data_IF_359278832358
#
_entry.id   IF_359278832358
#
_cell.length_a   1.000
_cell.length_b   1.000
_cell.length_c   1.000
_cell.angle_alpha   90.00
_cell.angle_beta   90.00
_cell.angle_gamma   90.00
#
_symmetry.space_group_name_H-M   'P 1'
#
loop_
_entity.id
_entity.type
_entity.pdbx_description
1 polymer ?
#
# COMPACT_ATOMS: atom_id res chain seq x y z
N UNK A 1 20.19 -34.42 10.41
CA UNK A 1 19.37 -33.02 10.39
C UNK A 1 19.76 -31.55 9.47
N UNK A 2 21.13 -30.95 9.54
CA UNK A 2 22.17 -30.10 8.40
C UNK A 2 21.48 -29.98 7.08
N UNK A 3 21.40 -31.15 6.66
CA UNK A 3 21.29 -31.19 5.33
C UNK A 3 19.68 -30.89 4.89
N UNK A 4 18.76 -31.55 5.80
CA UNK A 4 17.34 -31.32 5.65
C UNK A 4 16.66 -29.86 5.69
N UNK A 5 17.15 -29.28 6.63
CA UNK A 5 17.28 -27.91 7.18
C UNK A 5 17.50 -26.71 5.73
N UNK A 6 18.79 -27.24 5.00
CA UNK A 6 18.74 -26.60 3.81
C UNK A 6 18.78 -26.93 2.54
N UNK A 7 17.53 -28.09 2.46
CA UNK A 7 17.04 -28.78 1.64
C UNK A 7 15.74 -27.77 1.62
N UNK A 8 15.58 -27.69 3.13
CA UNK A 8 14.05 -26.88 2.92
C UNK A 8 14.29 -25.24 2.74
N UNK A 9 15.25 -25.32 3.13
CA UNK A 9 15.60 -23.54 3.20
C UNK A 9 15.67 -23.28 1.44
N UNK A 10 16.36 -23.97 0.57
CA UNK A 10 16.44 -24.18 -0.97
C UNK A 10 15.00 -24.33 -1.23
N UNK A 11 14.14 -25.26 -0.90
CA UNK A 11 12.46 -25.15 -1.70
C UNK A 11 11.77 -24.34 -1.46
N UNK A 12 12.08 -23.25 -0.08
CA UNK A 12 11.59 -22.39 0.24
C UNK A 12 11.74 -21.22 -0.73
N UNK A 13 13.20 -20.58 -1.06
CA UNK A 13 13.43 -20.18 -1.81
C UNK A 13 13.36 -20.09 -3.80
N UNK A 14 12.93 -20.97 -3.88
CA UNK A 14 13.61 -21.34 -5.09
C UNK A 14 11.36 -20.99 -5.89
N UNK A 15 10.09 -20.46 -5.44
CA UNK A 15 9.10 -19.67 -5.86
C UNK A 15 9.66 -18.46 -6.00
N UNK A 16 10.51 -18.01 -5.02
CA UNK A 16 10.88 -16.49 -5.14
C UNK A 16 11.70 -15.89 -6.63
N UNK A 17 12.34 -16.99 -7.20
CA UNK A 17 12.96 -16.68 -8.33
C UNK A 17 11.87 -16.47 -9.56
N UNK A 18 10.36 -17.34 -9.59
CA UNK A 18 9.85 -17.56 -11.02
C UNK A 18 8.69 -15.85 -10.93
N UNK A 19 8.84 -14.73 -10.17
CA UNK A 19 7.49 -13.81 -9.86
C UNK A 19 8.10 -12.46 -10.17
N UNK A 20 8.30 -12.66 -11.09
CA UNK A 20 8.38 -11.33 -12.27
C UNK A 20 7.41 -11.53 -12.60
N UNK A 21 5.78 -11.30 -12.19
CA UNK A 21 4.18 -10.87 -12.09
C UNK A 21 4.28 -9.74 -11.86
N UNK A 22 3.40 -9.01 -12.31
CA UNK A 22 2.59 -7.72 -12.03
C UNK A 22 2.61 -7.57 -10.71
N UNK A 23 2.47 -6.61 -10.07
CA UNK A 23 2.50 -6.23 -8.64
C UNK A 23 0.86 -6.11 -8.09
N UNK A 24 -0.44 -6.00 -9.46
CA UNK A 24 -1.44 -5.84 -9.21
C UNK A 24 -1.82 -6.09 -11.07
N UNK A 25 -3.32 -6.00 -10.88
CA UNK A 25 -3.80 -6.69 -11.99
C UNK A 25 -5.81 -5.68 -11.88
N UNK A 26 -5.62 -5.13 -10.78
CA UNK A 26 -6.97 -4.32 -10.73
C UNK A 26 -7.03 -2.90 -11.76
N UNK A 27 -7.90 -2.93 -12.78
CA UNK A 27 -8.44 -1.96 -13.46
C UNK A 27 -8.49 -0.60 -12.91
N UNK A 28 -8.89 -0.54 -11.78
CA UNK A 28 -8.56 0.70 -11.06
C UNK A 28 -7.56 1.18 -11.07
N UNK A 29 -6.24 0.27 -10.82
CA UNK A 29 -4.56 1.09 -11.12
C UNK A 29 -4.81 1.52 -12.42
N UNK A 30 -5.33 2.02 -13.28
CA UNK A 30 -5.13 2.55 -14.46
C UNK A 30 -5.21 4.42 -14.03
N UNK A 31 -5.98 4.39 -13.17
CA UNK A 31 -5.95 5.61 -12.96
C UNK A 31 -5.07 6.34 -11.67
N UNK A 32 -4.37 7.62 -12.23
CA UNK A 32 -3.40 8.44 -11.42
C UNK A 32 -1.65 7.88 -11.12
N UNK A 33 -1.73 7.77 -9.87
CA UNK A 33 -0.44 6.60 -9.99
C UNK A 33 -0.07 5.63 -9.73
N UNK A 34 -1.71 5.11 -10.16
CA UNK A 34 -1.74 3.35 -9.91
C UNK A 34 -2.73 3.24 -8.27
N UNK A 35 -2.62 1.98 -7.84
CA UNK A 35 -3.37 1.71 -6.77
C UNK A 35 -2.43 1.95 -5.36
N UNK A 36 -2.46 2.61 -4.58
CA UNK A 36 -2.34 3.20 -3.20
C UNK A 36 -1.67 1.51 -2.48
N UNK A 37 -0.88 1.35 -1.66
CA UNK A 37 -0.89 0.33 -0.92
C UNK A 37 -0.57 0.62 0.46
N UNK A 38 -1.24 0.13 1.60
CA UNK A 38 -1.10 -0.10 2.81
C UNK A 38 0.47 0.73 3.34
N UNK A 39 0.40 1.93 4.04
CA UNK A 39 1.50 2.51 4.72
C UNK A 39 1.73 1.78 5.99
N UNK A 40 0.74 1.06 6.49
CA UNK A 40 1.10 0.38 7.70
C UNK A 40 1.49 -1.14 7.76
N UNK A 41 2.36 -1.36 8.80
CA UNK A 41 3.18 -2.13 8.87
C UNK A 41 1.89 -3.91 9.41
N UNK A 42 2.26 -4.99 9.60
CA UNK A 42 1.48 -6.20 9.80
C UNK A 42 0.19 -5.89 11.11
N UNK A 43 1.03 -4.84 12.40
CA UNK A 43 0.09 -5.16 13.48
C UNK A 43 -1.24 -3.79 12.96
N UNK A 44 -0.50 -2.88 12.27
CA UNK A 44 -1.65 -1.65 11.63
C UNK A 44 -2.78 -2.47 10.81
N UNK A 45 -2.31 -3.32 9.72
CA UNK A 45 -3.45 -4.40 8.67
C UNK A 45 -4.25 -5.34 9.28
N UNK A 46 -3.62 -5.81 10.69
CA UNK A 46 -4.32 -6.60 11.26
C UNK A 46 -5.67 -5.88 11.86
N UNK A 47 -4.76 -4.56 12.23
CA UNK A 47 -5.89 -3.96 13.10
C UNK A 47 -7.23 -3.18 12.25
N UNK A 48 -7.42 -3.25 10.70
CA UNK A 48 -8.27 -2.48 9.92
C UNK A 48 -7.60 -1.36 9.23
N UNK A 49 -6.07 -0.77 10.06
CA UNK A 49 -5.12 0.12 9.47
C UNK A 49 -5.08 1.45 9.87
N UNK A 50 -5.40 1.04 11.57
CA UNK A 50 -5.30 2.02 12.75
C UNK A 50 -3.68 2.03 12.60
N UNK A 51 -3.50 3.82 13.24
CA UNK A 51 -1.66 4.27 13.21
C UNK A 51 -2.14 5.49 14.14
N UNK A 52 -2.94 5.73 14.03
CA UNK A 52 -3.20 7.26 14.75
C UNK A 52 -2.53 7.33 16.58
N UNK A 53 -3.60 6.43 17.20
CA UNK A 53 -3.42 6.09 18.69
C UNK A 53 -2.92 4.90 18.92
N UNK A 54 -2.27 4.37 17.54
CA UNK A 54 -1.54 2.89 17.80
C UNK A 54 -0.22 2.98 18.62
N UNK A 55 0.09 2.57 20.51
CA UNK A 55 1.23 2.39 20.99
C UNK A 55 1.80 1.51 21.26
N UNK A 56 2.66 0.91 20.46
CA UNK A 56 3.54 -0.16 20.81
C UNK A 56 4.88 0.03 21.57
N UNK A 57 5.47 -0.48 22.63
CA UNK A 57 7.05 -0.49 22.96
C UNK A 57 7.83 -1.31 22.00
N UNK A 58 7.54 -2.58 21.06
CA UNK A 58 8.24 -3.36 20.59
C UNK A 58 7.81 -3.49 18.79
N UNK A 59 6.87 -3.14 18.39
CA UNK A 59 6.29 -3.00 17.03
C UNK A 59 6.45 -1.37 16.43
N UNK A 60 6.71 -1.60 15.39
CA UNK A 60 7.05 -0.23 14.70
C UNK A 60 5.42 0.30 14.11
N UNK A 61 5.17 1.88 14.39
CA UNK A 61 4.10 1.88 13.86
C UNK A 61 4.62 2.97 12.75
N UNK A 62 4.26 3.13 11.43
CA UNK A 62 4.88 4.38 10.33
C UNK A 62 3.80 5.77 10.39
N UNK A 63 2.46 4.79 10.39
CA UNK A 63 1.44 5.87 10.26
C UNK A 63 1.32 7.41 11.66
N UNK A 64 1.72 6.59 12.69
CA UNK A 64 1.75 8.21 13.46
C UNK A 64 3.64 8.25 14.02
N UNK A 65 3.87 9.06 13.39
CA UNK A 65 5.20 9.16 13.66
C UNK A 65 5.99 9.73 15.13
N UNK A 66 5.13 10.40 15.76
CA UNK A 66 5.11 10.70 17.58
C UNK A 66 5.47 8.91 18.17
N UNK A 67 4.35 7.55 17.60
CA UNK A 67 4.26 6.64 18.41
C UNK A 67 6.08 5.77 18.25
N UNK A 68 6.69 6.24 17.62
CA UNK A 68 8.53 6.26 17.98
C UNK A 68 8.91 5.84 19.07
N UNK A 69 8.82 7.17 20.39
CA UNK A 69 9.02 7.51 21.38
C UNK A 69 8.88 6.47 22.55
N UNK A 70 7.43 5.36 21.84
CA UNK A 70 7.29 4.57 23.15
C UNK A 70 8.30 3.72 22.69
N UNK A 71 9.09 2.92 21.20
CA UNK A 71 10.08 1.90 21.52
C UNK A 71 11.36 1.72 22.39
N UNK A 72 11.54 0.54 23.31
CA UNK A 72 11.92 0.84 24.22
C UNK A 72 12.88 -0.52 23.71
N UNK A 73 12.87 -1.27 22.95
CA UNK A 73 14.42 -2.26 22.33
C UNK A 73 14.45 -1.70 20.58
N UNK A 74 15.60 -1.90 20.14
CA UNK A 74 15.85 -1.97 18.65
C UNK A 74 14.94 -3.21 18.05
N UNK A 75 14.14 -2.52 16.99
CA UNK A 75 13.02 -3.30 16.38
C UNK A 75 13.39 -3.60 14.87
N UNK A 76 13.61 -4.75 14.32
CA UNK A 76 14.04 -4.88 12.86
C UNK A 76 12.69 -5.69 12.51
N UNK A 77 12.19 -5.19 11.56
CA UNK A 77 10.74 -5.80 10.74
C UNK A 77 10.79 -5.65 9.33
N UNK A 78 10.29 -7.18 9.25
CA UNK A 78 10.40 -7.19 7.62
C UNK A 78 9.04 -7.89 7.09
N UNK A 79 8.07 -7.51 6.37
CA UNK A 79 7.06 -8.16 5.99
C UNK A 79 6.77 -8.55 4.20
N UNK A 80 5.76 -9.36 4.06
CA UNK A 80 5.73 -9.94 2.45
C UNK A 80 3.83 -10.13 3.23
N UNK A 81 3.50 -9.38 1.87
CA UNK A 81 1.88 -9.55 1.54
C UNK A 81 1.94 -10.25 0.34
N UNK A 82 0.73 -10.59 0.18
CA UNK A 82 -0.11 -11.02 -1.16
C UNK A 82 -1.53 -10.71 -0.92
N UNK A 83 -1.54 -10.79 -2.48
CA UNK A 83 -2.72 -10.30 -2.60
C UNK A 83 -3.92 -11.51 -3.79
N UNK A 84 -4.87 -11.78 -3.23
CA UNK A 84 -5.62 -12.79 -4.13
C UNK A 84 -6.70 -11.83 -4.76
N UNK A 85 -6.92 -11.39 -5.70
CA UNK A 85 -8.13 -10.42 -6.54
C UNK A 85 -9.24 -10.87 -7.32
N UNK A 86 -10.46 -10.85 -7.06
CA UNK A 86 -11.37 -11.72 -7.69
C UNK A 86 -12.35 -10.23 -8.57
N UNK A 87 -12.22 -10.42 -9.98
CA UNK A 87 -12.63 -9.27 -10.47
C UNK A 87 -14.07 -9.12 -11.05
N UNK A 88 -14.82 -8.84 -11.46
CA UNK A 88 -16.25 -9.50 -11.65
C UNK A 88 -16.98 -7.78 -12.54
N UNK A 89 -17.18 -8.06 -13.57
CA UNK A 89 -18.39 -6.98 -14.10
C UNK A 89 -19.13 -7.48 -14.78
N UNK A 90 -20.21 -7.24 -15.61
CA UNK A 90 -21.52 -7.82 -16.25
C UNK A 90 -21.30 -8.75 -17.02
N UNK A 91 -20.21 -9.14 -17.44
CA UNK A 91 -20.15 -10.14 -18.79
C UNK A 91 -18.56 -11.03 -18.01
N UNK A 92 -17.75 -10.90 -17.40
CA UNK A 92 -16.54 -11.86 -17.04
C UNK A 92 -16.02 -11.74 -15.59
N UNK A 93 -15.89 -12.59 -15.29
CA UNK A 93 -14.90 -12.99 -14.07
C UNK A 93 -13.28 -13.32 -14.19
N UNK A 94 -12.55 -12.64 -13.03
CA UNK A 94 -11.15 -12.46 -13.68
C UNK A 94 -10.94 -13.05 -12.02
N UNK A 95 -9.42 -14.04 -11.99
CA UNK A 95 -8.71 -14.15 -10.24
C UNK A 95 -7.31 -14.18 -11.02
N UNK A 96 -7.00 -13.24 -10.05
CA UNK A 96 -5.49 -13.09 -10.03
C UNK A 96 -4.74 -12.99 -8.67
N UNK A 97 -3.24 -13.98 -8.60
CA UNK A 97 -2.52 -13.66 -7.51
C UNK A 97 -1.43 -12.98 -7.80
N UNK A 98 -0.92 -11.81 -6.59
CA UNK A 98 0.21 -11.11 -6.35
C UNK A 98 0.91 -11.27 -5.10
N UNK A 99 2.33 -11.63 -5.50
CA UNK A 99 2.96 -11.07 -3.58
C UNK A 99 3.86 -10.08 -4.16
N UNK A 100 4.40 -9.60 -2.82
CA UNK A 100 5.33 -8.35 -2.96
C UNK A 100 5.84 -8.79 -1.68
N UNK A 101 7.79 -7.93 -1.63
CA UNK A 101 7.83 -7.25 -0.32
C UNK A 101 7.02 -5.90 0.26
N UNK A 102 6.32 -6.18 1.65
CA UNK A 102 5.63 -5.60 2.15
C UNK A 102 5.88 -4.23 2.83
N UNK A 103 7.17 -4.70 3.63
CA UNK A 103 7.81 -3.32 4.05
C UNK A 103 9.45 -3.81 4.84
N UNK A 104 10.31 -3.04 4.98
CA UNK A 104 11.35 -3.64 5.50
C UNK A 104 11.81 -1.95 6.05
N UNK A 105 11.80 -2.32 7.57
CA UNK A 105 11.71 -1.64 8.61
C UNK A 105 12.66 -1.46 9.68
N UNK A 106 13.70 -0.29 10.24
CA UNK A 106 14.37 -0.56 11.36
C UNK A 106 14.05 0.75 12.68
N UNK A 107 13.96 0.55 13.45
CA UNK A 107 13.85 1.23 14.59
C UNK A 107 14.73 1.49 15.77
N UNK A 108 15.36 2.40 16.56
CA UNK A 108 15.80 2.33 17.10
C UNK A 108 15.68 3.51 18.98
N UNK A 109 15.30 2.58 19.97
CA UNK A 109 15.35 3.76 21.28
C UNK A 109 16.38 4.97 21.20
N UNK A 110 16.44 5.70 20.78
CA UNK A 110 17.87 6.84 21.13
C UNK A 110 18.02 7.02 22.24
N UNK A 111 17.13 7.37 23.28
CA UNK A 111 16.88 7.95 24.39
C UNK A 111 15.33 7.58 25.00
N UNK A 112 15.80 7.86 26.58
CA UNK A 112 14.20 7.24 26.99
C UNK A 112 13.02 8.06 26.48
N UNK A 113 11.98 8.00 26.02
CA UNK A 113 11.14 8.67 24.76
C UNK A 113 11.67 9.37 23.73
N UNK A 114 12.51 9.14 23.44
CA UNK A 114 13.20 9.49 21.68
C UNK A 114 13.40 8.17 21.16
N UNK A 115 12.76 7.99 19.96
CA UNK A 115 12.70 7.07 19.15
C UNK A 115 13.36 7.42 17.70
N UNK A 116 13.99 6.77 16.71
CA UNK A 116 14.16 6.98 15.62
C UNK A 116 14.12 5.50 14.60
N UNK A 117 13.37 5.66 13.15
CA UNK A 117 12.73 4.51 12.59
C UNK A 117 13.46 4.74 11.06
N UNK A 118 13.72 4.20 10.56
CA UNK A 118 13.69 4.11 8.74
C UNK A 118 13.47 3.00 8.34
N UNK A 119 13.33 3.35 6.97
CA UNK A 119 12.86 1.65 5.84
C UNK A 119 12.46 2.09 4.62
N UNK A 120 12.22 1.07 3.79
CA UNK A 120 11.55 1.18 2.68
C UNK A 120 9.92 0.37 2.64
N UNK A 121 9.28 0.93 1.71
CA UNK A 121 8.21 0.62 1.47
C UNK A 121 6.95 0.18 0.38
N UNK A 122 6.46 -0.37 -0.62
CA UNK A 122 5.38 0.39 -1.37
C UNK A 122 4.81 1.68 -1.53
N UNK A 123 4.97 2.50 -2.13
CA UNK A 123 3.73 3.72 -1.91
C UNK A 123 2.58 3.30 -3.05
N UNK A 124 2.63 2.99 -4.23
CA UNK A 124 1.52 2.29 -5.19
C UNK A 124 2.16 1.32 -6.15
N UNK A 125 1.16 0.62 -6.83
CA UNK A 125 1.53 0.09 -7.55
C UNK A 125 0.41 -0.01 -9.18
N UNK A 126 1.07 0.15 -10.26
CA UNK A 126 0.30 0.22 -11.66
C UNK A 126 0.66 -1.20 -12.50
N UNK A 127 -0.84 -1.73 -12.89
CA UNK A 127 -0.68 -3.27 -13.60
C UNK A 127 -1.54 -2.96 -13.93
N UNK A 128 -2.47 -3.17 -14.98
CA UNK A 128 -3.14 -2.91 -15.90
C UNK A 128 -3.10 -3.37 -17.27
N UNK A 129 -4.22 -4.47 -17.89
CA UNK A 129 -4.20 -4.56 -19.44
C UNK A 129 -5.84 -4.27 -19.77
N UNK A 130 -5.96 -3.45 -20.31
CA UNK A 130 -7.61 -3.12 -20.95
C UNK A 130 -7.55 -3.32 -22.22
N UNK A 131 -8.32 -4.45 -23.23
CA UNK A 131 -8.70 -4.61 -24.58
C UNK A 131 -10.27 -3.57 -25.18
N UNK A 132 -10.32 -2.52 -26.01
CA UNK A 132 -10.87 -2.61 -26.39
C UNK A 132 -11.15 -2.69 -28.18
N UNK A 133 -12.76 -3.87 -28.19
CA UNK A 133 -12.43 -3.37 -29.59
C UNK A 133 -13.48 -2.71 -29.92
N UNK A 134 -13.35 -1.65 -31.26
CA UNK A 134 -14.08 -1.03 -31.89
C UNK A 134 -14.00 -1.02 -33.64
N UNK A 135 -15.30 -1.36 -33.98
CA UNK A 135 -15.63 -1.61 -35.72
C UNK A 135 -15.86 -0.01 -35.77
N UNK A 136 -15.25 0.27 -36.76
CA UNK A 136 -14.87 1.93 -37.48
C UNK A 136 -15.53 1.05 -39.35
N UNK A 137 -16.74 1.84 -39.70
CA UNK A 137 -17.34 1.85 -40.80
C UNK A 137 -17.23 2.62 -41.93
N UNK A 138 -16.88 3.09 -42.99
CA UNK A 138 -16.96 4.33 -43.67
C UNK A 138 -18.59 4.02 -44.56
N UNK A 139 -19.42 2.78 -44.56
CA UNK A 139 -20.42 2.88 -44.80
C UNK A 139 -19.93 1.54 -46.43
N UNK A 140 -19.21 1.33 -46.53
CA UNK A 140 -18.72 0.39 -47.57
C UNK A 140 -17.94 -0.50 -46.74
N UNK A 141 -17.33 -0.70 -45.92
CA UNK A 141 -15.93 -1.55 -45.48
C UNK A 141 -16.23 -1.12 -44.36
N UNK A 142 -15.75 -2.13 -43.34
CA UNK A 142 -15.94 -2.40 -42.14
C UNK A 142 -14.39 -2.69 -41.57
N UNK A 143 -13.68 -2.08 -40.73
CA UNK A 143 -12.21 -2.32 -39.99
C UNK A 143 -12.54 -2.77 -38.38
N UNK A 144 -11.62 -3.57 -38.11
CA UNK A 144 -11.47 -3.92 -36.72
C UNK A 144 -10.39 -3.43 -36.32
N UNK A 145 -10.77 -2.21 -35.44
CA UNK A 145 -9.33 -1.64 -34.50
C UNK A 145 -9.25 -2.30 -33.33
N UNK A 146 -8.08 -2.73 -32.71
CA UNK A 146 -8.05 -3.23 -31.72
C UNK A 146 -6.98 -1.82 -30.84
N UNK A 147 -7.71 -1.89 -29.63
CA UNK A 147 -7.13 -0.93 -28.78
C UNK A 147 -6.43 -1.51 -27.55
N UNK A 148 -5.30 -1.94 -26.91
CA UNK A 148 -4.67 -1.90 -25.90
C UNK A 148 -4.45 -1.36 -25.31
N UNK A 149 -4.63 -1.06 -24.23
CA UNK A 149 -4.10 -0.05 -23.22
C UNK A 149 -3.22 -0.67 -21.93
N UNK A 150 -2.10 -1.18 -21.57
CA UNK A 150 -1.20 -1.24 -20.86
C UNK A 150 -0.20 -0.66 -19.45
N UNK A 151 -0.76 -0.75 -18.23
CA UNK A 151 0.25 -0.23 -17.30
C UNK A 151 0.85 -1.19 -16.44
N UNK A 152 2.23 -0.78 -16.29
CA UNK A 152 2.88 -1.01 -15.22
C UNK A 152 4.23 -0.46 -14.58
N UNK A 153 4.73 -0.97 -13.29
CA UNK A 153 5.20 -0.45 -12.68
C UNK A 153 5.03 0.08 -10.78
N UNK A 154 5.52 0.78 -10.73
CA UNK A 154 4.50 1.47 -8.81
C UNK A 154 6.05 2.78 -8.51
N UNK A 155 5.35 3.24 -7.32
CA UNK A 155 6.47 4.04 -6.53
C UNK A 155 6.76 3.39 -5.50
N UNK A 156 7.64 3.88 -4.94
CA UNK A 156 8.42 2.75 -3.78
C UNK A 156 8.25 4.18 -2.62
N UNK A 157 8.16 4.29 -1.37
CA UNK A 157 8.27 4.97 -0.51
C UNK A 157 9.91 4.84 0.77
N UNK A 158 10.73 5.50 0.46
CA UNK A 158 11.45 5.33 1.54
C UNK A 158 11.32 6.41 2.77
N UNK A 159 11.82 6.26 4.10
CA UNK A 159 11.64 7.06 5.46
C UNK A 159 12.53 7.26 6.14
N UNK A 160 12.68 8.39 6.91
CA UNK A 160 13.53 8.45 8.28
C UNK A 160 12.34 9.05 9.12
N UNK A 161 12.14 8.74 10.10
CA UNK A 161 11.00 8.95 10.92
C UNK A 161 11.82 9.45 12.69
N UNK A 162 11.43 10.38 13.09
CA UNK A 162 12.15 10.45 14.61
C UNK A 162 10.66 10.90 15.34
N UNK A 163 10.77 10.44 16.43
CA UNK A 163 9.74 11.02 17.88
C UNK A 163 10.13 10.96 19.34
N UNK A 164 9.54 12.08 19.76
CA UNK A 164 10.45 12.46 21.07
C UNK A 164 8.77 12.80 21.87
N UNK A 165 9.04 12.09 23.83
CA UNK A 165 7.86 12.72 24.44
C UNK A 165 8.45 13.88 24.91
N UNK A 166 7.58 14.67 24.27
CA UNK A 166 8.16 16.72 25.08
C UNK A 166 7.66 16.99 26.29
N UNK A 167 6.21 16.25 26.61
CA UNK A 167 5.76 16.32 28.29
C UNK A 167 5.06 15.29 28.25
N UNK A 168 4.70 15.20 29.71
CA UNK A 168 4.35 14.10 30.26
C UNK A 168 3.29 13.61 29.44
N UNK A 169 3.30 12.26 28.87
CA UNK A 169 2.41 11.82 27.95
C UNK A 169 2.49 12.16 26.64
N UNK A 170 2.64 13.27 26.27
CA UNK A 170 2.74 14.08 24.85
C UNK A 170 3.66 14.13 24.09
N UNK A 171 3.87 13.22 22.91
CA UNK A 171 4.26 12.69 21.99
C UNK A 171 4.64 13.93 20.80
N UNK A 172 5.65 13.78 19.93
CA UNK A 172 5.31 14.49 18.76
C UNK A 172 6.44 13.72 17.48
N UNK A 173 6.09 13.40 16.85
CA UNK A 173 6.95 12.98 15.60
C UNK A 173 6.56 13.69 14.15
N UNK A 174 7.70 13.12 13.67
CA UNK A 174 7.63 13.53 11.78
C UNK A 174 8.35 12.53 10.81
N UNK A 175 8.10 12.39 10.04
CA UNK A 175 8.50 11.28 8.67
C UNK A 175 9.06 12.66 7.73
N UNK A 176 10.47 11.83 7.12
CA UNK A 176 10.59 12.73 6.00
C UNK A 176 10.83 11.58 5.26
N UNK A 177 9.92 11.97 4.07
CA UNK A 177 10.00 10.59 3.32
C UNK A 177 10.44 10.90 1.44
N UNK A 178 11.32 9.89 0.75
CA UNK A 178 11.38 9.82 -0.64
C UNK A 178 10.45 9.26 -0.83
N UNK A 179 10.01 9.60 -2.00
CA UNK A 179 9.13 8.72 -3.00
C UNK A 179 9.85 8.89 -4.36
N UNK A 180 9.97 7.56 -4.76
CA UNK A 180 10.73 7.22 -6.14
C UNK A 180 10.22 5.69 -6.79
N UNK A 181 10.44 6.17 -8.42
CA UNK A 181 10.08 4.96 -9.40
C UNK A 181 9.45 5.27 -10.30
N UNK A 182 9.02 4.28 -11.15
CA UNK A 182 8.55 4.37 -12.56
C UNK A 182 7.21 3.73 -12.70
N UNK A 183 6.85 4.27 -13.69
CA UNK A 183 5.40 3.91 -13.95
C UNK A 183 5.36 4.15 -15.71
N UNK A 184 5.42 3.13 -16.05
CA UNK A 184 4.87 2.79 -17.42
C UNK A 184 3.53 3.47 -18.08
N UNK A 185 2.90 3.65 -19.03
CA UNK A 185 1.78 3.34 -19.59
C UNK A 185 1.93 3.43 -21.33
N UNK A 186 1.43 2.60 -21.94
CA UNK A 186 1.53 2.08 -23.25
C UNK A 186 -0.12 1.75 -24.03
N UNK A 187 0.27 2.22 -25.27
CA UNK A 187 -1.89 1.98 -26.19
C UNK A 187 -0.85 1.97 -27.32
N UNK A 188 -1.45 0.41 -27.39
CA UNK A 188 -1.22 -0.13 -29.25
C UNK A 188 -2.18 0.26 -29.34
N UNK A 189 -2.77 0.09 -30.88
CA UNK A 189 -3.70 0.28 -31.73
C UNK A 189 -2.80 -0.78 -32.76
N UNK A 190 -3.93 -1.72 -32.90
CA UNK A 190 -3.80 -3.35 -34.10
C UNK A 190 -5.00 -3.16 -34.48
N UNK A 191 -3.96 -3.59 -35.88
CA UNK A 191 -5.23 -4.13 -37.02
C UNK A 191 -5.41 -5.76 -37.08
N UNK A 192 -6.24 -6.49 -37.72
CA UNK A 192 -5.80 -7.77 -37.97
C UNK A 192 -5.52 -7.83 -39.24
N UNK A 193 -5.81 -6.81 -40.39
CA UNK A 193 -5.03 -6.94 -41.80
C UNK A 193 -3.47 -6.72 -41.78
N UNK A 194 -3.21 -7.22 -42.10
CA UNK A 194 -1.38 -8.07 -42.53
C UNK A 194 -0.83 -6.43 -43.20
N UNK A 195 -1.70 -6.01 -43.96
CA UNK A 195 -0.90 -4.35 -45.02
C UNK A 195 -1.19 -2.72 -44.16
N UNK A 196 -1.56 -3.30 -42.61
CA UNK A 196 -2.20 -2.01 -42.22
C UNK A 196 -0.64 -1.77 -40.61
N UNK A 197 -0.41 -0.59 -40.73
CA UNK A 197 0.49 -0.19 -39.75
C UNK A 197 -0.44 -0.10 -38.10
N UNK A 198 0.70 -0.81 -37.55
CA UNK A 198 -0.06 -0.57 -36.37
C UNK A 198 0.94 0.51 -35.38
N UNK A 199 0.33 1.17 -33.97
CA UNK A 199 0.63 2.09 -33.42
C UNK A 199 1.01 1.74 -32.29
N UNK A 200 2.40 2.20 -31.47
CA UNK A 200 2.10 2.33 -29.90
C UNK A 200 2.92 3.83 -29.41
N UNK A 201 1.64 4.08 -28.74
CA UNK A 201 2.47 5.14 -27.63
C UNK A 201 2.75 4.93 -26.54
N UNK A 202 3.79 5.13 -26.07
CA UNK A 202 4.36 4.95 -25.03
C UNK A 202 4.67 5.72 -23.83
N UNK A 203 4.53 6.37 -22.90
CA UNK A 203 4.84 6.88 -21.91
C UNK A 203 5.63 6.45 -20.61
N UNK A 204 6.71 7.34 -19.88
CA UNK A 204 7.15 6.74 -18.93
C UNK A 204 7.43 7.87 -17.67
N UNK A 205 6.45 8.30 -16.71
CA UNK A 205 7.02 8.89 -15.61
C UNK A 205 7.90 8.09 -14.36
N UNK A 206 8.88 9.32 -14.22
CA UNK A 206 9.60 8.63 -13.35
C UNK A 206 9.63 9.99 -12.35
N UNK A 207 9.29 9.50 -10.76
CA UNK A 207 9.26 10.26 -10.04
C UNK A 207 10.19 9.97 -8.82
N UNK A 208 10.56 11.54 -8.42
CA UNK A 208 11.59 10.97 -7.31
C UNK A 208 11.67 12.48 -6.84
N UNK A 209 10.84 12.19 -5.51
CA UNK A 209 11.03 13.78 -4.71
C UNK A 209 10.53 13.55 -2.65
N UNK A 210 10.98 14.58 -2.36
CA UNK A 210 11.04 14.05 -0.72
C UNK A 210 9.09 15.00 -0.50
N UNK A 211 8.56 14.43 1.03
CA UNK A 211 7.24 14.43 1.44
C UNK A 211 7.35 14.55 2.96
N UNK A 212 7.16 15.04 3.41
CA UNK A 212 6.63 15.09 5.31
C UNK A 212 5.56 14.94 5.30
N UNK A 213 5.46 13.59 6.70
CA UNK A 213 4.25 13.34 7.69
C UNK A 213 4.65 13.88 9.32
N UNK A 214 3.16 14.80 10.04
CA UNK A 214 3.40 14.86 11.17
C UNK A 214 2.89 13.89 11.92
N UNK A 215 3.11 13.82 13.36
CA UNK A 215 2.08 12.99 14.50
C UNK A 215 2.45 13.56 15.36
N UNK A 216 1.19 13.88 16.37
CA UNK A 216 1.00 14.06 18.08
C UNK A 216 0.51 12.91 18.87
N UNK A 217 0.86 12.56 19.67
CA UNK A 217 -0.07 11.30 20.56
C UNK A 217 -0.07 11.82 21.65
N UNK A 218 -0.99 11.69 22.48
CA UNK A 218 -0.92 11.93 24.17
C UNK A 218 -1.47 10.52 25.10
N UNK A 219 -0.57 10.42 25.72
CA UNK A 219 -1.09 8.91 26.05
C UNK A 219 -1.13 9.36 27.58
N UNK A 220 -2.64 8.85 28.26
CA UNK A 220 -2.74 9.02 29.60
C UNK A 220 -3.28 8.31 30.27
N UNK A 221 -2.72 7.23 31.77
CA UNK A 221 -2.62 6.35 32.23
C UNK A 221 -3.88 6.75 33.30
N UNK A 222 -4.94 6.07 33.29
CA UNK A 222 -6.20 6.33 34.66
C UNK A 222 -6.39 4.94 35.02
N UNK A 223 -6.64 4.50 36.16
CA UNK A 223 -6.80 3.06 37.04
C UNK A 223 -6.17 1.92 36.38
N UNK A 224 -4.89 2.30 35.86
CA UNK A 224 -4.63 1.06 35.22
C UNK A 224 -4.27 1.22 33.94
N UNK A 225 -5.64 1.54 33.29
CA UNK A 225 -6.09 1.59 32.00
C UNK A 225 -4.95 2.87 30.86
N UNK A 226 -4.46 2.68 29.99
CA UNK A 226 -4.33 3.75 28.85
C UNK A 226 -4.64 4.08 27.95
N UNK A 227 -5.76 5.70 28.07
CA UNK A 227 -6.18 6.45 27.02
C UNK A 227 -5.07 6.99 26.15
N UNK A 228 -5.45 6.89 24.88
CA UNK A 228 -4.69 7.41 24.40
C UNK A 228 -5.22 8.13 22.72
N UNK A 229 -4.63 9.61 22.75
CA UNK A 229 -5.44 10.34 21.89
C UNK A 229 -4.08 10.04 20.45
N UNK A 230 -4.44 10.14 19.42
CA UNK A 230 -3.32 10.67 18.02
C UNK A 230 -4.05 11.08 17.01
N UNK A 231 -3.38 11.86 16.85
CA UNK A 231 -3.48 13.03 14.88
C UNK A 231 -1.95 13.09 14.60
N UNK A 232 -2.66 12.96 13.07
CA UNK A 232 -1.41 12.89 12.03
C UNK A 232 -2.33 13.72 10.80
N UNK A 233 -0.86 14.63 9.98
CA UNK A 233 -0.82 15.70 9.30
C UNK A 233 0.02 15.49 8.17
N UNK A 234 -0.65 15.09 7.40
CA UNK A 234 0.69 14.79 5.60
C UNK A 234 0.15 16.13 5.09
N UNK A 235 0.99 17.07 5.31
CA UNK A 235 0.75 18.66 4.21
C UNK A 235 0.67 17.95 2.81
N UNK A 236 -0.53 18.47 1.69
CA UNK A 236 0.27 18.56 0.02
C UNK A 236 1.65 18.51 0.01
N UNK A 237 1.52 18.00 -0.97
CA UNK A 237 3.40 17.79 -1.08
C UNK A 237 3.25 17.97 -3.27
N UNK A 238 3.80 18.65 -4.14
CA UNK A 238 4.37 18.66 -5.06
C UNK A 238 5.74 17.84 -5.50
N UNK A 239 5.11 16.78 -5.89
CA UNK A 239 6.67 15.88 -6.79
C UNK A 239 6.32 16.43 -7.67
N UNK A 240 7.73 15.96 -8.73
CA UNK A 240 8.14 16.29 -9.60
C UNK A 240 8.34 14.84 -10.16
N UNK A 241 7.05 14.61 -11.63
CA UNK A 241 7.84 13.53 -12.97
C UNK A 241 8.35 13.96 -13.55
N UNK A 242 9.23 13.56 -14.10
CA UNK A 242 9.95 13.41 -15.20
C UNK A 242 9.22 12.42 -16.60
N UNK A 243 8.41 13.13 -17.44
CA UNK A 243 7.80 12.06 -18.30
C UNK A 243 9.03 12.28 -19.64
N UNK A 244 9.37 11.26 -20.33
CA UNK A 244 9.56 10.10 -21.67
C UNK A 244 8.53 9.92 -22.48
N UNK A 245 8.19 10.19 -23.47
CA UNK A 245 7.05 9.93 -24.19
C UNK A 245 7.62 9.27 -25.18
N UNK A 246 7.06 8.52 -26.51
CA UNK A 246 7.74 7.82 -28.13
C UNK A 246 6.25 7.45 -28.31
N UNK A 247 6.31 7.54 -29.79
CA UNK A 247 5.35 6.96 -30.44
C UNK A 247 5.84 5.94 -32.17
N UNK A 248 5.34 5.10 -31.78
CA UNK A 248 6.28 4.10 -32.78
C UNK A 248 4.94 3.58 -33.53
N UNK A 249 5.53 2.96 -34.85
CA UNK A 249 5.00 2.62 -35.66
C UNK A 249 5.50 0.59 -36.11
N UNK A 250 4.35 -0.06 -35.67
CA UNK A 250 5.43 -1.51 -36.03
C UNK A 250 4.20 -2.11 -36.51
N UNK A 251 4.77 -3.54 -37.15
CA UNK A 251 4.52 -4.89 -37.52
C UNK A 251 4.48 -5.72 -36.27
N UNK A 252 3.77 -6.49 -36.75
CA UNK A 252 3.54 -8.40 -35.74
C UNK A 252 4.14 -9.15 -37.24
N UNK A 253 5.27 -10.10 -37.05
CA UNK A 253 5.30 -11.36 -37.54
C UNK A 253 5.98 -12.22 -36.84
N UNK A 254 5.75 -13.33 -36.83
CA UNK A 254 5.71 -14.55 -35.96
C UNK A 254 5.92 -14.83 -34.20
N UNK A 255 4.87 -13.54 -33.63
CA UNK A 255 4.67 -13.17 -32.67
C UNK A 255 6.27 -12.55 -32.35
N UNK A 256 6.76 -11.33 -33.11
CA UNK A 256 7.89 -10.67 -32.60
C UNK A 256 7.21 -9.31 -33.05
N UNK A 257 7.04 -8.06 -32.26
CA UNK A 257 7.25 -6.72 -32.80
C UNK A 257 8.51 -6.36 -33.47
N UNK A 258 8.25 -5.53 -34.60
CA UNK A 258 9.20 -4.75 -35.69
C UNK A 258 8.70 -3.50 -35.47
N UNK A 259 9.33 -2.63 -35.19
CA UNK A 259 9.48 -1.29 -35.02
C UNK A 259 9.94 -1.13 -36.62
N UNK A 260 8.72 0.10 -37.26
CA UNK A 260 9.22 0.42 -38.77
C UNK A 260 9.77 1.80 -38.56
N UNK A 261 9.06 2.64 -38.09
CA UNK A 261 9.18 3.85 -37.62
C UNK A 261 9.09 4.40 -36.26
N UNK A 262 9.90 5.32 -36.17
CA UNK A 262 9.38 6.23 -34.96
C UNK A 262 9.15 7.64 -35.02
N UNK A 263 7.77 7.80 -35.32
CA UNK A 263 6.81 9.43 -35.63
C UNK A 263 7.31 10.13 -34.56
N UNK A 264 7.41 9.70 -33.30
CA UNK A 264 8.07 11.32 -32.59
C UNK A 264 8.77 10.35 -31.19
N UNK A 265 9.83 11.56 -30.64
CA UNK A 265 10.01 11.22 -29.62
C UNK A 265 9.93 12.18 -28.53
N UNK A 266 9.14 12.44 -27.73
CA UNK A 266 9.22 13.64 -27.13
C UNK A 266 10.22 14.12 -25.98
N UNK A 267 10.73 15.20 -26.35
CA UNK A 267 11.99 15.38 -25.03
C UNK A 267 11.65 15.39 -24.06
N UNK A 268 12.27 15.00 -22.70
CA UNK A 268 11.88 14.87 -21.56
C UNK A 268 11.91 16.03 -20.82
N UNK A 269 10.36 16.42 -20.52
CA UNK A 269 9.71 17.08 -20.11
C UNK A 269 9.39 16.82 -18.40
N UNK A 270 9.18 17.99 -17.69
CA UNK A 270 8.71 17.50 -16.49
C UNK A 270 7.19 18.05 -16.41
N UNK A 271 6.41 17.48 -15.49
CA UNK A 271 5.57 17.76 -15.29
C UNK A 271 5.32 17.05 -13.42
N UNK A 272 4.34 18.08 -13.18
CA UNK A 272 3.45 18.24 -11.61
C UNK A 272 2.77 17.37 -11.42
N UNK A 273 2.73 16.35 -10.18
CA UNK A 273 2.34 15.36 -9.47
C UNK A 273 2.12 15.68 -8.14
N UNK A 274 0.65 16.68 -7.76
CA UNK A 274 -0.10 17.08 -6.63
C UNK A 274 -0.08 15.82 -5.33
N UNK A 275 0.53 15.38 -4.54
CA UNK A 275 -0.43 15.11 -3.76
C UNK A 275 -1.30 15.54 -2.32
N UNK A 276 -2.63 15.07 -2.36
CA UNK A 276 -3.26 15.83 -1.37
C UNK A 276 -2.99 15.74 -0.04
N UNK A 277 -3.35 16.84 0.48
CA UNK A 277 -3.68 16.93 1.80
C UNK A 277 -4.57 15.89 2.79
N UNK A 278 -3.82 15.02 3.67
CA UNK A 278 -4.47 13.64 4.85
C UNK A 278 -4.36 14.19 6.22
N UNK A 279 -5.29 14.03 6.29
CA UNK A 279 -5.18 14.11 8.31
C UNK A 279 -6.25 13.01 8.51
N UNK A 280 -5.75 12.30 9.78
CA UNK A 280 -5.99 11.34 10.76
C UNK A 280 -6.52 11.60 11.93
N UNK A 281 -7.67 11.25 12.64
CA UNK A 281 -7.39 11.34 14.39
C UNK A 281 -8.15 10.23 14.87
N UNK A 282 -7.40 9.48 16.05
CA UNK A 282 -7.89 8.61 16.40
C UNK A 282 -7.85 8.51 18.38
N UNK A 283 -8.46 7.63 18.67
CA UNK A 283 -8.66 7.62 19.83
C UNK A 283 -8.80 5.74 20.34
N UNK A 284 -8.12 5.64 21.42
CA UNK A 284 -7.73 4.31 21.90
C UNK A 284 -7.74 4.10 23.28
N UNK A 285 -7.92 3.14 23.74
CA UNK A 285 -8.78 2.65 25.25
C UNK A 285 -7.81 1.42 25.37
N UNK A 286 -7.06 0.93 26.48
CA UNK A 286 -6.38 -0.49 26.44
C UNK A 286 -6.00 -0.44 28.09
N UNK A 287 -5.23 -1.99 28.61
CA UNK A 287 -4.43 -2.34 29.16
C UNK A 287 -3.49 -2.90 28.50
N UNK A 288 -2.26 -2.24 28.81
CA UNK A 288 -1.20 -3.14 28.34
C UNK A 288 -0.62 -3.76 28.55
N UNK A 289 -0.28 -4.85 27.10
CA UNK A 289 0.04 -6.54 27.19
C UNK A 289 -1.39 -7.15 27.61
N UNK A 290 -2.73 -6.43 27.50
CA UNK A 290 -3.55 -7.65 27.93
C UNK A 290 -4.89 -6.87 26.60
N UNK A 291 -5.65 -6.40 26.24
CA UNK A 291 -6.49 -5.36 25.81
C UNK A 291 -6.39 -4.41 25.24
N UNK A 292 -6.53 -4.12 24.06
CA UNK A 292 -7.13 -3.00 22.83
C UNK A 292 -7.53 -2.27 22.32
N UNK A 293 -8.56 -1.34 22.18
CA UNK A 293 -9.51 -1.03 21.42
C UNK A 293 -9.24 0.12 20.99
N UNK A 294 -9.58 0.66 19.51
CA UNK A 294 -9.23 1.60 18.59
C UNK A 294 -10.14 2.26 17.97
N UNK A 295 -11.03 3.42 17.51
CA UNK A 295 -11.35 4.16 16.51
C UNK A 295 -10.24 5.36 16.01
N UNK A 296 -10.31 4.87 14.35
CA UNK A 296 -10.07 5.78 13.91
C UNK A 296 -10.86 6.52 12.75
N UNK A 297 -10.61 8.27 12.47
CA UNK A 297 -11.35 8.56 10.95
C UNK A 297 -10.06 9.29 10.45
N UNK A 298 -9.69 9.06 9.04
CA UNK A 298 -9.08 9.47 8.37
C UNK A 298 -10.21 10.20 6.98
N UNK A 299 -9.27 11.54 6.68
CA UNK A 299 -9.80 12.01 5.65
C UNK A 299 -8.46 12.78 4.47
N UNK A 300 -8.72 12.12 3.21
CA UNK A 300 -7.82 12.88 1.96
C UNK A 300 -8.24 13.63 1.07
N UNK A 301 -8.08 14.65 0.77
CA UNK A 301 -8.50 15.51 0.12
C UNK A 301 -8.23 15.52 -1.76
N UNK A 302 -8.40 14.22 -2.19
CA UNK A 302 -8.10 13.34 -3.67
C UNK A 302 -8.63 14.66 -4.62
N UNK A 303 -9.20 15.24 -4.34
CA UNK A 303 -10.30 16.47 -5.44
C UNK A 303 -9.11 17.06 -5.64
N UNK A 304 -8.13 17.65 -5.29
CA UNK A 304 -6.83 18.05 -5.40
C UNK A 304 -5.92 17.56 -6.04
N UNK A 305 -5.64 16.61 -6.36
CA UNK A 305 -4.65 15.71 -6.94
C UNK A 305 -4.83 15.89 -8.56
N UNK A 306 -3.61 16.52 -8.77
CA UNK A 306 -3.67 17.04 -10.17
C UNK A 306 -2.18 16.25 -10.76
N UNK A 307 -2.17 15.70 -12.02
CA UNK A 307 -1.52 14.76 -12.58
C UNK A 307 -0.79 14.93 -14.00
N UNK A 308 0.31 15.36 -14.02
CA UNK A 308 0.95 15.43 -15.35
C UNK A 308 0.16 16.53 -15.71
N UNK A 309 -0.63 17.65 -15.60
CA UNK A 309 -1.10 19.01 -15.99
C UNK A 309 -2.31 18.26 -16.49
N UNK A 310 -2.44 17.17 -16.20
CA UNK A 310 -4.13 16.87 -16.76
C UNK A 310 -4.89 17.60 -15.54
N UNK A 311 -5.71 18.56 -15.27
CA UNK A 311 -6.76 18.47 -14.28
C UNK A 311 -8.18 17.55 -14.39
N UNK A 312 -8.00 16.84 -15.46
CA UNK A 312 -9.16 16.43 -15.94
C UNK A 312 -10.05 14.71 -14.98
N UNK A 313 -8.85 14.63 -14.32
CA UNK A 313 -9.05 13.56 -12.85
C UNK A 313 -10.55 14.19 -11.78
N UNK A 314 -11.68 13.52 -12.44
CA UNK A 314 -12.26 13.79 -11.43
C UNK A 314 -12.10 12.66 -10.14
N UNK A 315 -11.65 13.02 -9.53
CA UNK A 315 -11.24 12.67 -7.95
C UNK A 315 -12.20 13.46 -6.68
N UNK A 316 -12.74 12.73 -5.76
CA UNK A 316 -13.11 12.92 -4.85
C UNK A 316 -12.93 12.77 -3.64
N UNK A 317 -12.75 13.69 -2.89
CA UNK A 317 -12.43 13.36 -1.13
C UNK A 317 -12.84 12.39 -0.42
N UNK A 318 -12.17 11.55 -0.13
CA UNK A 318 -11.77 10.11 0.91
C UNK A 318 -12.04 10.21 1.79
N UNK A 319 -13.09 9.75 2.45
CA UNK A 319 -12.93 9.87 4.06
C UNK A 319 -12.43 8.15 4.67
N UNK A 320 -12.42 7.67 5.78
CA UNK A 320 -11.86 6.46 5.71
C UNK A 320 -12.52 6.33 7.36
N UNK A 321 -13.54 5.17 7.93
CA UNK A 321 -13.93 4.94 9.45
C UNK A 321 -12.57 3.73 9.77
N UNK A 322 -11.91 3.44 10.61
CA UNK A 322 -11.06 2.32 11.17
C UNK A 322 -11.45 1.96 12.40
N UNK A 323 -12.10 0.56 12.37
CA UNK A 323 -11.83 0.23 13.94
C UNK A 323 -11.11 -1.06 14.36
N UNK A 324 -10.54 -1.07 15.44
CA UNK A 324 -9.34 -2.50 15.60
C UNK A 324 -9.64 -2.43 17.21
N UNK A 325 -9.04 -4.00 17.35
CA UNK A 325 -9.06 -4.44 18.50
C UNK A 325 -8.10 -5.38 18.86
N UNK A 326 -7.45 -5.97 19.94
CA UNK A 326 -6.91 -7.06 20.21
C UNK A 326 -7.37 -7.33 21.56
N UNK A 327 -6.36 -8.61 22.12
CA UNK A 327 -6.18 -9.48 23.23
C UNK A 327 -5.08 -10.27 23.06
N UNK A 328 -5.07 -10.40 24.21
CA UNK A 328 -3.61 -11.00 24.76
C UNK A 328 -4.11 -11.88 26.17
N UNK A 329 -4.51 -13.23 26.42
CA UNK A 329 -5.51 -13.31 26.93
C UNK A 329 -4.27 -13.93 28.53
N UNK A 330 -3.11 -14.27 27.98
CA UNK A 330 -2.31 -14.04 29.37
C UNK A 330 -0.48 -14.16 28.46
N UNK A 331 -0.15 -12.92 28.47
CA UNK A 331 1.17 -12.97 28.10
C UNK A 331 2.19 -13.81 29.16
N UNK A 332 1.92 -13.85 30.27
CA UNK A 332 3.01 -14.51 30.95
C UNK A 332 2.52 -15.96 31.60
N UNK A 333 2.04 -16.44 30.70
CA UNK A 333 1.57 -18.29 30.93
C UNK A 333 2.52 -18.81 29.91
N UNK A 334 3.19 -19.81 30.83
CA UNK A 334 4.14 -20.28 30.79
C UNK A 334 3.91 -22.05 30.37
N UNK A 335 2.73 -22.03 30.50
CA UNK A 335 2.07 -23.54 30.44
C UNK A 335 1.86 -23.57 29.42
N UNK A 336 0.73 -22.42 28.88
CA UNK A 336 -0.21 -22.67 27.23
C UNK A 336 0.54 -21.59 26.46
N UNK A 337 1.17 -21.84 25.31
CA UNK A 337 1.41 -21.25 24.46
C UNK A 337 0.23 -20.04 23.89
N UNK A 338 -0.79 -20.44 23.43
CA UNK A 338 -1.56 -20.27 22.78
C UNK A 338 -2.20 -18.97 23.94
N UNK A 339 -2.32 -18.64 25.28
CA UNK A 339 -2.75 -17.51 26.06
C UNK A 339 -1.93 -16.47 25.87
N UNK A 340 -0.76 -16.87 25.09
CA UNK A 340 0.40 -15.42 25.24
C UNK A 340 0.64 -14.97 23.35
N UNK A 341 -0.40 -15.70 22.79
CA UNK A 341 -0.83 -15.06 21.03
C UNK A 341 -1.43 -13.66 21.31
N UNK A 342 -0.82 -12.95 20.71
CA UNK A 342 -2.33 -11.33 20.89
C UNK A 342 -2.71 -11.52 19.47
N UNK A 343 -3.91 -11.99 19.81
CA UNK A 343 -5.10 -12.22 18.71
C UNK A 343 -5.66 -10.59 18.45
N UNK A 344 -5.83 -10.58 16.98
CA UNK A 344 -6.11 -8.78 16.26
C UNK A 344 -7.05 -9.13 15.14
N UNK A 345 -8.33 -7.98 15.64
CA UNK A 345 -9.29 -7.98 14.56
C UNK A 345 -9.20 -6.68 14.14
N UNK A 346 -9.98 -5.94 12.95
CA UNK A 346 -9.84 -4.49 12.63
C UNK A 346 -10.86 -4.78 11.58
N UNK A 347 -11.72 -3.61 11.05
CA UNK A 347 -12.51 -3.24 10.08
C UNK A 347 -12.61 -2.02 9.61
N UNK A 348 -12.38 -2.03 8.69
CA UNK A 348 -12.38 -0.63 7.72
C UNK A 348 -13.25 -0.03 6.56
N UNK A 349 -13.52 0.76 6.50
CA UNK A 349 -15.03 1.72 5.78
C UNK A 349 -13.88 2.40 4.79
N UNK A 350 -14.16 2.69 3.92
CA UNK A 350 -13.62 3.94 3.09
C UNK A 350 -14.39 3.95 1.49
N UNK A 351 -14.93 5.48 1.96
CA UNK A 351 -15.62 6.23 0.71
C UNK A 351 -15.40 6.02 -1.16
N UNK A 352 -13.71 5.39 -1.13
CA UNK A 352 -12.90 5.42 -2.13
C UNK A 352 -12.37 7.18 -2.63
N UNK A 353 -12.08 7.57 -3.66
CA UNK A 353 -11.43 8.48 -3.92
C UNK A 353 -11.50 8.60 -5.52
N UNK A 354 -11.53 7.98 -6.31
CA UNK A 354 -12.37 7.62 -7.66
C UNK A 354 -14.04 8.06 -7.79
N UNK A 355 -14.17 8.83 -8.60
CA UNK A 355 -15.66 9.17 -8.99
C UNK A 355 -15.85 8.18 -10.16
N UNK A 356 -17.00 7.47 -9.85
CA UNK A 356 -17.35 6.15 -10.92
C UNK A 356 -18.68 6.61 -11.79
N UNK A 357 -19.05 8.02 -11.93
CA UNK A 357 -19.59 8.64 -12.14
C UNK A 357 -19.17 9.03 -13.98
N UNK A 358 -17.89 9.17 -13.76
CA UNK A 358 -17.10 9.14 -15.25
C UNK A 358 -16.38 7.35 -15.84
N UNK A 359 -16.27 7.00 -15.18
CA UNK A 359 -15.87 6.15 -15.13
C UNK A 359 -17.31 4.73 -16.59
N UNK A 360 -17.77 5.14 -16.06
CA UNK A 360 -19.05 4.52 -16.66
C UNK A 360 -20.09 4.99 -17.69
N UNK A 361 -20.58 4.53 -19.13
CA UNK A 361 -20.77 5.08 -20.15
C UNK A 361 -22.28 5.24 -19.74
N UNK A 362 -22.42 6.00 -18.46
CA UNK A 362 -24.10 5.70 -18.00
C UNK A 362 -24.06 6.69 -16.85
N UNK A 363 -25.47 7.20 -16.46
CA UNK A 363 -26.10 8.13 -15.62
C UNK A 363 -25.94 8.07 -13.94
N UNK A 364 -25.51 6.86 -14.13
CA UNK A 364 -25.26 6.65 -12.27
C UNK A 364 -24.19 7.25 -11.50
N UNK A 365 -24.68 7.92 -10.09
CA UNK A 365 -23.29 8.29 -9.58
C UNK A 365 -22.97 6.85 -8.75
N UNK A 366 -22.18 6.40 -9.48
CA UNK A 366 -21.72 5.17 -7.96
C UNK A 366 -19.98 5.25 -7.90
N UNK A 367 -20.44 4.97 -6.33
CA UNK A 367 -18.91 5.58 -5.52
C UNK A 367 -18.41 4.22 -5.55
N UNK A 368 -16.88 3.83 -5.54
CA UNK A 368 -16.17 3.01 -4.87
C UNK A 368 -16.21 2.46 -3.80
N UNK A 369 -16.69 2.62 -2.80
CA UNK A 369 -16.70 2.11 -1.46
C UNK A 369 -15.94 1.36 -1.49
N UNK A 370 -14.78 0.98 -0.54
CA UNK A 370 -14.30 -0.07 0.24
C UNK A 370 -14.65 -0.39 1.68
N UNK A 371 -14.76 -1.67 1.98
CA UNK A 371 -15.34 -2.22 2.62
C UNK A 371 -14.15 -3.54 2.97
N UNK A 372 -13.36 -3.58 4.34
CA UNK A 372 -12.56 -4.88 4.56
C UNK A 372 -12.66 -5.13 6.27
N UNK A 373 -12.48 -6.58 6.43
CA UNK A 373 -12.56 -7.25 7.25
C UNK A 373 -11.32 -7.66 7.88
N UNK A 374 -10.21 -6.90 8.52
CA UNK A 374 -9.38 -7.97 9.27
C UNK A 374 -8.80 -8.92 10.57
N UNK A 375 -7.97 -9.87 10.22
CA UNK A 375 -8.06 -10.65 11.47
C UNK A 375 -6.52 -10.93 11.57
N UNK A 376 -5.91 -11.14 12.59
CA UNK A 376 -4.24 -11.72 12.94
C UNK A 376 -3.91 -12.12 14.40
N UNK A 377 -2.85 -12.18 14.05
CA UNK A 377 -2.24 -13.24 15.03
C UNK A 377 -1.01 -12.52 15.32
N UNK A 378 -0.06 -12.31 16.59
CA UNK A 378 1.09 -12.11 16.84
C UNK A 378 1.58 -12.96 17.82
N UNK A 379 2.56 -13.78 17.33
CA UNK A 379 2.99 -15.08 17.54
C UNK A 379 4.62 -14.83 18.46
N UNK A 380 5.11 -14.65 19.62
CA UNK A 380 5.94 -14.33 20.20
C UNK A 380 7.03 -16.24 20.36
N UNK A 381 8.07 -15.97 19.44
CA UNK A 381 8.99 -16.46 19.67
C UNK A 381 9.58 -16.69 21.50
N UNK A 382 9.48 -18.06 21.91
CA UNK A 382 9.62 -18.85 23.04
C UNK A 382 11.53 -18.65 22.98
N UNK A 383 12.14 -18.07 24.04
CA UNK A 383 13.26 -17.57 24.23
C UNK A 383 14.17 -16.35 23.25
N UNK A 384 12.92 -15.71 22.48
CA UNK A 384 13.40 -14.51 21.86
C UNK A 384 12.40 -13.32 22.13
N UNK A 385 12.77 -12.13 21.88
CA UNK A 385 11.91 -11.43 21.46
C UNK A 385 11.09 -11.20 20.11
N UNK A 386 11.52 -11.84 19.30
CA UNK A 386 10.95 -12.17 17.71
C UNK A 386 9.68 -12.19 18.18
N UNK A 387 8.76 -11.54 17.48
CA UNK A 387 7.17 -11.93 16.93
C UNK A 387 7.16 -12.36 15.97
N UNK A 388 6.24 -13.27 15.43
CA UNK A 388 5.89 -13.40 14.22
C UNK A 388 4.73 -13.09 13.87
N UNK A 389 4.11 -12.49 13.13
CA UNK A 389 3.03 -11.54 12.72
C UNK A 389 1.96 -12.27 11.23
N UNK A 390 1.11 -12.56 11.28
CA UNK A 390 0.24 -13.85 10.48
C UNK A 390 -0.87 -12.75 9.76
N UNK A 391 -1.55 -12.29 9.21
CA UNK A 391 -2.84 -11.89 9.12
C UNK A 391 -3.78 -11.98 7.96
N UNK A 392 -4.76 -11.92 7.93
CA UNK A 392 -5.47 -11.63 6.58
C UNK A 392 -6.93 -10.94 6.31
N UNK A 393 -6.70 -9.97 5.44
CA UNK A 393 -7.85 -9.15 5.38
C UNK A 393 -8.85 -9.68 4.09
N UNK A 394 -10.06 -9.44 4.46
CA UNK A 394 -10.89 -9.76 3.31
C UNK A 394 -11.76 -8.80 3.04
N UNK A 395 -12.44 -8.20 1.87
CA UNK A 395 -12.38 -7.18 1.11
C UNK A 395 -12.98 -6.67 0.31
N UNK A 396 -14.56 -6.03 -0.37
CA UNK A 396 -15.05 -5.62 -0.99
C UNK A 396 -14.50 -3.96 -1.44
N UNK A 397 -15.01 -3.76 -3.08
CA UNK A 397 -14.11 -2.34 -3.27
C UNK A 397 -15.30 -2.65 -4.66
N UNK A 398 -16.27 -1.26 -5.04
CA UNK A 398 -16.89 -1.26 -6.14
C UNK A 398 -17.92 -1.90 -5.97
N UNK A 399 -18.55 -1.59 -7.60
CA UNK A 399 -19.75 -2.81 -7.80
C UNK A 399 -19.88 -3.41 -9.19
N UNK A 400 -20.53 -4.07 -9.72
CA UNK A 400 -20.51 -5.03 -11.40
C UNK A 400 -22.06 -4.04 -11.66
N UNK A 401 -22.49 -3.29 -11.14
CA UNK A 401 -23.54 -2.89 -12.03
C UNK A 401 -22.62 -1.31 -12.49
N UNK A 402 -23.50 -0.80 -13.41
CA UNK A 402 -23.38 0.85 -14.50
C UNK A 402 -22.03 0.66 -15.07
N UNK A 403 -21.40 -1.32 -15.47
CA UNK A 403 -20.46 -1.10 -16.32
C UNK A 403 -19.10 -0.96 -15.50
N UNK A 404 -19.44 -1.02 -14.26
CA UNK A 404 -18.07 -0.87 -13.21
C UNK A 404 -17.79 -2.25 -12.98
N UNK A 405 -16.71 -2.76 -12.18
CA UNK A 405 -16.03 -3.64 -11.90
C UNK A 405 -15.85 -3.89 -9.99
N UNK A 406 -16.61 -4.87 -9.94
CA UNK A 406 -16.41 -5.44 -8.50
C UNK A 406 -15.11 -6.11 -8.07
N UNK A 407 -14.16 -5.59 -7.13
CA UNK A 407 -13.80 -6.11 -6.84
C UNK A 407 -13.67 -6.79 -5.12
N UNK A 408 -13.55 -8.12 -5.13
CA UNK A 408 -13.24 -8.73 -3.73
C UNK A 408 -12.07 -9.09 -3.78
N UNK A 409 -11.54 -8.77 -2.43
CA UNK A 409 -9.36 -9.44 -2.25
C UNK A 409 -9.47 -9.99 -0.91
N UNK A 410 -8.72 -11.30 -0.99
CA UNK A 410 -7.93 -11.55 -0.09
C UNK A 410 -6.32 -11.43 0.25
N UNK A 411 -5.98 -10.22 0.81
CA UNK A 411 -4.71 -10.08 1.32
C UNK A 411 -4.30 -10.59 2.46
N UNK A 412 -3.10 -11.38 2.38
CA UNK A 412 -2.58 -12.41 3.41
C UNK A 412 -0.90 -11.13 3.75
N UNK A 413 -0.52 -11.30 4.81
CA UNK A 413 0.51 -10.77 5.58
C UNK A 413 1.30 -11.92 6.11
N UNK A 414 2.30 -12.03 6.27
CA UNK A 414 3.91 -12.59 6.76
C UNK A 414 4.50 -11.62 7.41
N UNK A 415 4.95 -11.40 8.51
CA UNK A 415 5.63 -10.54 9.39
C UNK A 415 6.68 -10.78 10.20
N UNK A 416 8.23 -10.84 9.89
CA UNK A 416 9.51 -11.26 11.55
C UNK A 416 9.22 -9.84 12.19
N UNK A 417 9.21 -9.65 13.53
CA UNK A 417 9.46 -8.73 14.02
C UNK A 417 10.63 -9.09 15.20
N UNK A 418 11.77 -8.76 14.76
CA UNK A 418 13.29 -8.76 15.81
C UNK A 418 13.61 -7.94 16.92
N UNK A 419 13.10 -7.99 17.98
CA UNK A 419 13.77 -6.95 18.91
C UNK A 419 14.91 -7.33 19.39
N UNK A 420 15.69 -6.79 19.57
CA UNK A 420 16.95 -6.91 20.96
C UNK A 420 17.34 -5.56 21.59
N UNK A 421 18.20 -5.56 22.54
CA UNK A 421 18.73 -4.03 23.41
C UNK A 421 19.99 -3.83 22.33
N UNK A 422 20.44 -3.22 22.04
CA UNK A 422 21.54 -2.80 20.98
C UNK A 422 22.04 -1.55 22.16
N UNK A 423 23.61 -1.01 21.76
CA UNK A 423 24.45 -0.20 22.70
C UNK A 423 24.03 -0.48 24.06
N UNK A 424 24.05 -1.60 24.69
CA UNK A 424 24.28 -1.84 25.78
C UNK A 424 26.08 -2.35 26.22
N UNK A 425 26.65 -1.91 26.89
CA UNK A 425 28.11 -2.57 27.41
C UNK A 425 27.84 -3.91 27.98
N UNK A 426 28.37 -4.78 27.79
CA UNK A 426 28.78 -5.94 28.22
C UNK A 426 30.02 -5.60 29.18
N UNK A 427 29.49 -6.03 30.46
CA UNK A 427 30.38 -5.90 32.07
C UNK A 427 31.40 -7.15 31.51
N UNK A 428 32.48 -7.13 31.33
CA UNK A 428 33.54 -8.15 31.33
C UNK A 428 33.56 -7.55 32.93
N UNK A 429 33.19 -9.25 33.20
CA UNK A 429 33.68 -9.39 34.93
C UNK A 429 34.87 -10.43 34.93
#
# INVERSE_FOLDING_TARGET
>A
MRTIKKLVFILFCYPLLTLAQQNTTSPYSSFGIGQFQSQGFALNNDLGGIGAALHSNKQLNLLNPASISALTLTSFEVGVNGISLFLKDANFEQESFSSTLGYLSLGFPLAQGVGVSAGLLPFSFKGYQLTQNTEWTDGIDSLELNTEYIGSGGLNRAYINLGARVYKGLSIGFTANVIFGTLKEQRDLWFEEPNLINRRDESIYTVNDATLDLGLQYLRTIKGKQLIFGATFSPQSNLTATNQGAIYTYNTANNYVYIRDTISLDETSSQDLLLPMSYAAGLSLGKENNWFVSGEYEFKEWSQLSLFGEQNLKLQNASQIKLGAWITPNNKDVHHYWKTIQYRMGLNFNTGYLDASELSIGTAQSKLNDFSLSFGMALPLKRSNTIVNIGAQFGRRGTAENNLVEEKYIKFHLAFTFNDKWFTKRKID
#
